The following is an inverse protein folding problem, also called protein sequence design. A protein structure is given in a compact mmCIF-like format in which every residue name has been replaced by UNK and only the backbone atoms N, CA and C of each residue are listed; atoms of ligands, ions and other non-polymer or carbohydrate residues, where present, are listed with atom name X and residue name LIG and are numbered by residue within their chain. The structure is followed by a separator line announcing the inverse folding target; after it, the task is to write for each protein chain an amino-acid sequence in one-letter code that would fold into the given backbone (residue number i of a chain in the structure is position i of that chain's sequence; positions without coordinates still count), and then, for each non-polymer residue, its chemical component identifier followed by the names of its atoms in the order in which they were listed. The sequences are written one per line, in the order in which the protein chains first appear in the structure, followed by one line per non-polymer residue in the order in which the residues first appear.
data_IF_945563586027
#
_entry.id   IF_945563586027
#
_cell.length_a   1.000
_cell.length_b   1.000
_cell.length_c   1.000
_cell.angle_alpha   90.00
_cell.angle_beta   90.00
_cell.angle_gamma   90.00
#
_symmetry.space_group_name_H-M   'P 1'
#
loop_
_entity.id
_entity.type
_entity.pdbx_description
1 polymer ?
#
# COMPACT_ATOMS: atom_id res chain seq x y z
N UNK A 1 -6.69 5.70 23.87
CA UNK A 1 -5.98 5.71 22.95
C UNK A 1 -6.19 5.08 21.75
N UNK A 2 -6.91 3.76 21.38
CA UNK A 2 -7.93 3.17 20.73
C UNK A 2 -8.73 4.09 19.61
N UNK A 3 -9.54 4.79 21.06
CA UNK A 3 -10.91 5.37 20.36
C UNK A 3 -10.76 7.06 19.77
N UNK A 4 -8.84 7.47 19.92
CA UNK A 4 -8.88 8.88 19.68
C UNK A 4 -8.03 8.45 18.33
N UNK A 5 -7.35 7.19 17.99
CA UNK A 5 -6.94 6.63 16.46
C UNK A 5 -8.38 6.65 15.76
N UNK A 6 -9.36 6.08 16.01
CA UNK A 6 -10.39 5.61 15.51
C UNK A 6 -11.40 7.03 14.97
N UNK A 7 -11.43 7.78 16.03
CA UNK A 7 -12.09 9.22 15.90
C UNK A 7 -11.29 10.18 14.93
N UNK A 8 -9.69 10.00 14.77
CA UNK A 8 -9.09 10.60 14.00
C UNK A 8 -9.06 10.40 12.62
N UNK A 9 -9.24 9.15 12.42
CA UNK A 9 -9.61 8.27 10.96
C UNK A 9 -10.45 8.93 10.42
N UNK A 10 -11.65 8.52 11.17
CA UNK A 10 -13.39 8.83 11.17
C UNK A 10 -13.53 10.13 10.30
N UNK A 11 -12.40 10.85 11.10
CA UNK A 11 -12.47 12.80 10.96
C UNK A 11 -11.83 12.87 9.29
N UNK A 12 -10.86 12.10 9.24
CA UNK A 12 -10.70 12.43 7.89
C UNK A 12 -11.51 11.59 6.46
N UNK A 13 -12.17 10.72 6.80
CA UNK A 13 -12.84 10.19 5.87
C UNK A 13 -13.91 11.21 5.38
N UNK A 14 -14.54 11.96 6.32
CA UNK A 14 -15.63 13.11 6.46
C UNK A 14 -15.27 14.48 5.34
N UNK A 15 -13.89 14.59 5.76
CA UNK A 15 -12.77 15.82 4.54
C UNK A 15 -12.63 15.04 3.36
N UNK A 16 -13.77 15.47 2.53
CA UNK A 16 -13.49 15.16 1.24
C UNK A 16 -13.93 16.20 0.65
N UNK A 17 -13.10 17.17 -0.30
CA UNK A 17 -13.01 17.59 -1.53
C UNK A 17 -12.03 17.20 -2.64
N UNK A 18 -12.09 16.63 -2.92
CA UNK A 18 -10.96 16.25 -4.54
C UNK A 18 -9.95 16.05 -4.02
N UNK A 19 -9.70 14.43 -4.51
CA UNK A 19 -8.33 14.02 -4.63
C UNK A 19 -8.48 14.39 -6.30
N UNK A 20 -7.94 15.73 -6.90
CA UNK A 20 -7.78 16.20 -8.43
C UNK A 20 -6.75 15.13 -8.71
N UNK A 21 -7.14 13.71 -9.77
CA UNK A 21 -6.32 13.10 -10.12
C UNK A 21 -5.66 13.74 -10.94
N UNK A 22 -3.82 13.76 -11.37
CA UNK A 22 -2.79 14.11 -12.39
C UNK A 22 -1.56 14.43 -11.37
N UNK A 23 -1.60 13.67 -9.91
CA UNK A 23 -0.10 13.32 -9.08
C UNK A 23 0.81 12.09 -9.27
N UNK A 24 1.41 11.48 -10.33
CA UNK A 24 2.31 10.42 -10.02
C UNK A 24 2.18 10.20 -8.60
N UNK A 25 2.63 9.07 -7.93
CA UNK A 25 2.95 8.39 -6.77
C UNK A 25 4.12 8.50 -6.80
N UNK A 26 4.28 9.42 -5.88
CA UNK A 26 6.33 9.26 -5.65
C UNK A 26 6.41 9.04 -4.41
N UNK A 27 6.01 7.56 -3.96
CA UNK A 27 5.82 7.29 -2.22
C UNK A 27 7.41 6.84 -1.67
N UNK A 28 8.26 6.93 -2.67
CA UNK A 28 9.79 6.79 -1.86
C UNK A 28 10.35 7.73 -1.33
N UNK A 29 10.09 9.32 -1.79
CA UNK A 29 10.11 10.48 -1.60
C UNK A 29 10.17 10.93 -0.25
N UNK A 30 7.84 10.67 -0.30
CA UNK A 30 7.34 10.73 0.81
C UNK A 30 7.52 10.41 2.15
N UNK A 31 8.34 8.80 1.65
CA UNK A 31 8.75 7.93 3.26
C UNK A 31 10.29 8.39 3.67
N UNK A 32 11.10 8.82 2.30
CA UNK A 32 12.25 9.82 3.00
C UNK A 32 12.00 11.11 3.68
N UNK A 33 11.30 11.76 2.93
CA UNK A 33 10.74 12.89 3.96
C UNK A 33 10.73 12.84 5.30
N UNK A 34 9.95 11.89 5.93
CA UNK A 34 9.01 11.15 7.02
C UNK A 34 9.75 10.85 8.00
N UNK A 35 10.83 9.73 7.25
CA UNK A 35 12.04 9.55 7.98
C UNK A 35 13.01 10.42 8.58
N UNK A 36 13.57 11.87 7.49
CA UNK A 36 14.13 12.37 8.13
C UNK A 36 13.39 13.81 9.29
N UNK A 37 12.41 13.61 9.22
CA UNK A 37 11.39 14.52 10.16
C UNK A 37 11.12 13.74 11.36
N UNK A 38 10.68 12.74 11.62
CA UNK A 38 10.86 11.88 12.73
C UNK A 38 12.11 11.38 13.62
N UNK A 39 12.82 12.14 14.23
CA UNK A 39 13.70 12.36 15.04
C UNK A 39 13.58 11.42 16.39
N UNK A 40 11.98 11.10 16.73
CA UNK A 40 12.04 10.41 18.19
C UNK A 40 11.23 8.99 17.75
N UNK A 41 11.62 7.84 18.71
CA UNK A 41 10.81 6.58 18.16
C UNK A 41 9.67 6.68 18.61
N UNK A 42 8.95 6.34 17.34
CA UNK A 42 7.12 6.45 17.05
C UNK A 42 7.05 5.25 16.74
N UNK A 43 5.48 4.91 16.71
CA UNK A 43 4.85 4.08 15.36
C UNK A 43 4.78 4.57 14.75
N UNK A 44 5.07 3.92 13.27
CA UNK A 44 4.89 4.98 12.20
C UNK A 44 3.77 3.34 11.30
N UNK A 45 2.44 3.49 10.65
CA UNK A 45 1.79 2.84 10.54
C UNK A 45 1.35 3.57 8.91
N UNK A 46 1.79 2.98 8.13
CA UNK A 46 1.68 3.09 6.50
C UNK A 46 0.45 2.42 5.67
N UNK A 47 -0.38 3.10 5.02
CA UNK A 47 -2.12 2.69 4.64
C UNK A 47 -1.50 2.91 2.85
N UNK A 48 -0.89 2.51 2.03
CA UNK A 48 -0.63 2.13 0.59
C UNK A 48 -0.54 0.86 -0.34
N UNK A 49 -0.94 1.11 -1.39
CA UNK A 49 -0.82 0.28 -2.27
C UNK A 49 0.67 -0.02 -2.46
N UNK A 50 1.61 0.46 -1.80
CA UNK A 50 3.38 0.59 -1.89
C UNK A 50 3.52 0.79 -3.65
N UNK A 51 2.40 0.94 -4.61
CA UNK A 51 2.80 1.00 -6.02
C UNK A 51 3.56 2.09 -6.46
N UNK A 52 4.80 2.11 -7.10
CA UNK A 52 5.44 3.48 -7.97
C UNK A 52 5.40 2.79 -8.78
N UNK A 53 5.53 4.12 -10.08
CA UNK A 53 6.40 3.29 -11.33
C UNK A 53 7.39 3.09 -11.82
N UNK A 54 7.43 1.97 -11.92
CA UNK A 54 9.36 1.14 -12.72
C UNK A 54 10.34 1.54 -12.09
N UNK A 55 10.84 2.59 -11.59
CA UNK A 55 12.59 2.20 -11.52
C UNK A 55 12.49 2.96 -9.90
N UNK A 56 11.50 2.97 -9.20
CA UNK A 56 12.14 3.91 -8.13
C UNK A 56 11.91 2.51 -6.95
N UNK A 57 11.17 1.29 -6.92
CA UNK A 57 11.31 0.04 -6.21
C UNK A 57 12.56 -0.27 -4.82
N UNK A 58 13.55 -0.17 -5.82
CA UNK A 58 14.91 0.20 -4.72
C UNK A 58 14.99 0.89 -3.75
N UNK A 59 14.55 2.67 -4.18
CA UNK A 59 14.40 3.43 -3.51
C UNK A 59 12.88 3.66 -2.54
N UNK A 60 12.43 3.25 -2.88
CA UNK A 60 11.02 2.46 -1.61
C UNK A 60 11.73 1.19 -0.40
N UNK A 61 12.50 0.48 -0.87
CA UNK A 61 13.01 -0.27 -0.12
C UNK A 61 13.67 0.87 0.86
N UNK A 62 15.09 1.35 0.29
CA UNK A 62 15.64 2.02 0.90
C UNK A 62 14.58 2.84 2.04
N UNK A 63 13.95 3.46 1.82
CA UNK A 63 12.91 4.96 2.88
C UNK A 63 12.26 3.97 3.43
N UNK A 64 11.61 2.69 3.60
CA UNK A 64 11.18 1.54 4.65
C UNK A 64 12.64 0.78 5.40
N UNK A 65 13.28 0.94 4.88
CA UNK A 65 15.20 0.77 5.94
C UNK A 65 15.37 1.98 6.40
N UNK A 66 15.01 3.05 5.82
CA UNK A 66 15.55 3.72 6.68
C UNK A 66 14.55 4.77 7.95
N UNK A 67 13.17 4.45 7.60
CA UNK A 67 11.84 4.34 8.96
C UNK A 67 12.70 3.67 10.07
N UNK A 68 12.88 2.46 9.81
CA UNK A 68 13.45 1.13 10.64
C UNK A 68 14.76 1.66 11.60
N UNK A 69 15.83 2.09 11.11
CA UNK A 69 16.78 2.44 11.83
C UNK A 69 17.00 3.38 12.66
N UNK A 70 15.46 4.26 12.52
CA UNK A 70 15.28 5.03 14.03
C UNK A 70 14.65 4.58 15.11
N UNK A 71 15.23 3.25 15.24
CA UNK A 71 14.06 2.11 16.01
C UNK A 71 12.47 2.31 15.76
N UNK A 72 12.29 2.87 14.73
CA UNK A 72 10.63 2.93 14.85
C UNK A 72 9.68 1.73 14.86
N UNK A 73 9.15 1.47 15.49
CA UNK A 73 7.87 0.49 14.98
C UNK A 73 7.08 0.86 13.62
N UNK A 74 7.62 -0.14 12.59
CA UNK A 74 6.83 0.48 11.34
C UNK A 74 5.62 -0.52 10.90
N UNK A 75 4.60 -0.18 10.67
CA UNK A 75 3.47 -1.22 9.71
C UNK A 75 3.01 -0.72 8.92
N UNK A 76 2.70 -1.35 7.56
CA UNK A 76 2.92 -1.40 6.47
C UNK A 76 1.42 -1.95 6.54
N UNK A 77 0.42 -1.64 6.09
CA UNK A 77 -1.02 -1.86 5.27
C UNK A 77 -0.89 -1.89 3.91
N UNK A 78 -0.88 -2.92 3.29
CA UNK A 78 -0.90 -2.93 2.06
C UNK A 78 -2.58 -2.95 1.48
N UNK A 79 -2.85 -1.79 1.17
CA UNK A 79 -4.01 -1.39 0.31
C UNK A 79 -4.29 -1.80 -0.85
N UNK A 80 -4.87 -2.87 -1.09
CA UNK A 80 -5.33 -3.45 -2.32
C UNK A 80 -7.13 -3.76 -2.49
N UNK A 81 -7.46 -3.62 -3.84
CA UNK A 81 -8.41 -4.74 -4.23
C UNK A 81 -7.72 -5.95 -4.47
N UNK A 82 -8.22 -7.02 -4.05
CA UNK A 82 -7.33 -8.52 -4.63
C UNK A 82 -8.31 -8.78 -5.55
N UNK A 83 -9.19 -8.76 -5.86
CA UNK A 83 -10.01 -9.46 -7.07
C UNK A 83 -9.39 -8.54 -8.66
N UNK A 84 -9.53 -7.40 -8.35
CA UNK A 84 -9.35 -6.53 -9.60
C UNK A 84 -7.75 -6.21 -9.51
N UNK A 85 -6.49 -5.68 -9.22
CA UNK A 85 -5.51 -4.97 -8.59
C UNK A 85 -4.37 -6.88 -8.62
N UNK A 86 -4.83 -7.69 -7.97
CA UNK A 86 -4.00 -8.74 -7.59
C UNK A 86 -4.01 -9.95 -8.74
N UNK A 87 -5.57 -10.47 -8.68
CA UNK A 87 -6.11 -11.24 -9.66
C UNK A 87 -6.15 -11.10 -11.19
N UNK A 88 -6.48 -9.43 -11.01
CA UNK A 88 -6.99 -9.08 -12.41
C UNK A 88 -8.49 -9.87 -13.27
N UNK A 89 -9.20 -9.94 -12.36
CA UNK A 89 -10.20 -10.79 -12.83
C UNK A 89 -11.39 -9.52 -13.12
N UNK A 90 -10.84 -9.25 -14.30
CA UNK A 90 -12.12 -7.78 -15.38
C UNK A 90 -12.54 -9.29 -16.42
N UNK A 91 -13.64 -8.80 -17.11
CA UNK A 91 -14.37 -9.43 -17.58
C UNK A 91 -13.62 -9.88 -18.66
N UNK A 92 -13.93 -11.11 -19.87
CA UNK A 92 -13.16 -11.70 -20.86
C UNK A 92 -13.87 -10.71 -21.83
N UNK A 93 -13.74 -9.19 -21.98
CA UNK A 93 -14.34 -8.42 -23.71
C UNK A 93 -13.05 -7.40 -23.65
N UNK A 94 -12.90 -7.37 -24.38
CA UNK A 94 -12.45 -5.61 -25.02
C UNK A 94 -13.16 -4.77 -24.45
N UNK A 95 -11.79 -3.84 -23.14
CA UNK A 95 -12.21 -2.84 -22.85
C UNK A 95 -11.36 -1.81 -22.65
N UNK A 96 -11.43 -0.49 -22.37
CA UNK A 96 -10.59 0.42 -22.60
C UNK A 96 -10.53 0.46 -20.98
N UNK A 97 -9.12 0.93 -20.48
CA UNK A 97 -8.42 0.71 -19.39
C UNK A 97 -8.16 2.39 -19.61
N UNK A 98 -8.43 2.81 -18.27
CA UNK A 98 -8.01 4.29 -17.88
C UNK A 98 -7.22 4.11 -16.64
N UNK A 99 -5.57 4.71 -16.73
CA UNK A 99 -5.33 4.70 -15.99
C UNK A 99 -5.60 6.43 -15.34
N UNK A 100 -6.06 6.08 -14.07
CA UNK A 100 -6.73 7.40 -13.40
C UNK A 100 -5.71 8.25 -12.99
N UNK A 101 -4.54 8.03 -12.98
CA UNK A 101 -2.67 8.92 -12.75
C UNK A 101 -2.55 10.01 -13.59
N UNK A 102 -2.48 9.77 -14.73
CA UNK A 102 -2.05 9.88 -16.32
C UNK A 102 -3.29 10.25 -17.09
N UNK A 103 -4.43 9.61 -16.84
CA UNK A 103 -5.71 9.53 -17.64
C UNK A 103 -5.41 8.73 -19.25
N UNK A 104 -4.24 8.10 -19.80
CA UNK A 104 -3.57 7.38 -20.57
C UNK A 104 -5.13 6.34 -20.52
N UNK A 105 -5.24 5.62 -21.72
CA UNK A 105 -6.29 5.53 -22.31
C UNK A 105 -5.84 3.63 -22.93
N UNK A 106 -5.78 2.56 -22.59
CA UNK A 106 -5.01 1.22 -23.33
C UNK A 106 -6.33 0.32 -23.31
N UNK A 107 -6.74 0.16 -25.01
CA UNK A 107 -7.62 -1.15 -25.12
C UNK A 107 -6.46 -1.88 -25.33
N UNK A 108 -7.17 -3.07 -24.79
CA UNK A 108 -6.63 -4.40 -24.23
C UNK A 108 -7.79 -5.38 -24.26
N UNK A 109 -7.43 -6.97 -24.37
CA UNK A 109 -8.15 -7.95 -23.92
C UNK A 109 -7.73 -8.67 -22.56
N UNK A 110 -8.65 -7.97 -21.07
CA UNK A 110 -7.81 -8.88 -20.48
C UNK A 110 -7.22 -9.94 -20.41
N UNK A 111 -8.01 -11.42 -21.06
CA UNK A 111 -7.20 -12.44 -21.34
C UNK A 111 -5.61 -11.87 -21.58
N UNK A 112 -5.81 -11.63 -22.79
CA UNK A 112 -4.20 -11.87 -23.06
C UNK A 112 -3.11 -11.14 -22.51
N UNK A 113 -3.32 -10.23 -21.38
CA UNK A 113 -2.53 -9.74 -20.64
C UNK A 113 -2.87 -10.39 -19.13
N UNK A 114 -3.67 -11.02 -18.65
CA UNK A 114 -3.86 -11.76 -17.05
C UNK A 114 -2.69 -12.24 -16.64
N UNK A 115 -2.26 -13.37 -17.25
CA UNK A 115 -1.38 -13.99 -17.16
C UNK A 115 -0.09 -13.15 -16.70
N UNK A 116 0.41 -12.12 -17.48
CA UNK A 116 2.02 -11.71 -17.55
C UNK A 116 1.83 -10.39 -16.54
N UNK A 117 0.57 -9.79 -16.29
CA UNK A 117 0.10 -9.50 -15.38
C UNK A 117 -0.02 -9.57 -13.59
N UNK A 118 -0.82 -10.73 -13.75
CA UNK A 118 -0.54 -11.09 -12.40
C UNK A 118 0.72 -11.96 -11.67
N UNK A 119 1.50 -12.51 -12.91
CA UNK A 119 2.96 -12.61 -12.58
C UNK A 119 4.00 -11.28 -12.28
N UNK A 120 3.82 -10.60 -13.07
CA UNK A 120 4.39 -9.09 -12.32
C UNK A 120 3.86 -8.77 -10.93
N UNK A 121 2.82 -8.22 -10.28
CA UNK A 121 2.19 -8.06 -9.56
C UNK A 121 2.35 -8.83 -8.37
N UNK A 122 2.31 -10.46 -8.56
CA UNK A 122 2.63 -11.20 -7.89
C UNK A 122 4.24 -11.15 -7.32
N UNK A 123 5.24 -11.02 -8.35
CA UNK A 123 6.43 -10.98 -7.86
C UNK A 123 6.58 -9.79 -6.99
N UNK A 124 6.24 -8.56 -7.43
CA UNK A 124 6.27 -7.36 -7.13
C UNK A 124 5.77 -7.61 -5.41
N UNK A 125 4.71 -8.15 -5.13
CA UNK A 125 4.20 -8.02 -4.06
C UNK A 125 5.05 -8.97 -3.16
N UNK A 126 5.17 -10.33 -3.47
CA UNK A 126 5.99 -10.90 -2.65
C UNK A 126 7.54 -10.77 -2.15
N UNK A 127 8.14 -9.72 -3.06
CA UNK A 127 9.28 -8.70 -2.89
C UNK A 127 9.20 -7.97 -1.90
N UNK A 128 8.40 -7.34 -1.89
CA UNK A 128 8.29 -6.54 -0.99
C UNK A 128 7.58 -6.50 0.20
N UNK A 129 6.70 -7.87 0.49
CA UNK A 129 6.63 -8.34 1.95
C UNK A 129 7.57 -9.00 2.19
N UNK A 130 8.62 -9.77 1.29
CA UNK A 130 9.86 -10.34 1.84
C UNK A 130 10.74 -9.50 2.72
N UNK A 131 10.53 -7.83 2.14
CA UNK A 131 11.97 -6.86 2.04
C UNK A 131 11.16 -6.47 3.66
N UNK A 132 10.24 -5.95 3.80
CA UNK A 132 9.21 -5.97 5.05
C UNK A 132 9.65 -6.89 6.07
N UNK A 133 9.67 -8.40 5.97
CA UNK A 133 10.07 -8.94 6.90
C UNK A 133 11.23 -9.14 7.48
N UNK A 134 12.88 -8.71 5.92
CA UNK A 134 13.54 -8.82 6.78
C UNK A 134 14.19 -7.27 7.33
N UNK A 135 13.42 -6.18 7.50
CA UNK A 135 13.38 -5.25 7.93
C UNK A 135 12.96 -5.52 9.58
N UNK A 136 12.31 -6.24 9.94
CA UNK A 136 10.97 -6.42 10.62
C UNK A 136 10.33 -5.02 11.09
N UNK A 137 9.48 -5.04 10.17
CA UNK A 137 8.50 -4.31 9.18
C UNK A 137 6.99 -5.36 9.52
N UNK A 138 6.02 -4.79 10.73
CA UNK A 138 4.74 -5.84 10.14
C UNK A 138 3.96 -5.23 8.87
N UNK A 139 4.07 -6.14 7.77
CA UNK A 139 3.53 -6.37 6.67
C UNK A 139 1.86 -6.65 7.01
N UNK A 140 0.86 -6.25 6.44
CA UNK A 140 -0.47 -6.43 6.81
C UNK A 140 -1.32 -6.58 5.55
N UNK A 141 -1.64 -6.88 4.61
CA UNK A 141 -2.74 -7.33 3.51
C UNK A 141 -3.84 -7.00 4.17
N UNK A 142 -4.40 -5.37 3.29
CA UNK A 142 -5.70 -4.49 4.01
C UNK A 142 -6.93 -4.64 2.24
N UNK A 143 -7.20 -5.88 1.98
CA UNK A 143 -8.25 -5.72 0.92
C UNK A 143 -9.38 -4.98 1.45
N UNK A 144 -9.57 -4.05 0.23
CA UNK A 144 -10.31 -3.09 0.02
C UNK A 144 -11.79 -3.38 0.24
N UNK A 145 -11.98 -4.26 -0.23
CA UNK A 145 -13.21 -5.02 -0.36
C UNK A 145 -13.84 -5.46 1.12
N UNK A 146 -12.72 -6.08 2.26
CA UNK A 146 -13.32 -6.45 3.23
C UNK A 146 -13.59 -5.40 4.35
N UNK A 147 -14.13 -5.65 5.42
CA UNK A 147 -14.64 -5.04 6.76
C UNK A 147 -13.13 -4.35 7.40
N UNK A 148 -13.56 -3.57 7.69
CA UNK A 148 -12.21 -2.52 7.83
C UNK A 148 -11.78 -3.20 9.84
N UNK A 149 -13.02 -3.30 10.32
CA UNK A 149 -12.70 -3.73 11.67
C UNK A 149 -11.97 -5.26 11.68
N UNK A 150 -12.46 -6.12 11.20
CA UNK A 150 -11.83 -7.78 11.00
C UNK A 150 -10.42 -6.98 10.41
N UNK A 151 -10.26 -6.51 9.19
CA UNK A 151 -8.26 -6.35 9.23
C UNK A 151 -8.06 -5.71 10.58
N UNK A 152 -8.43 -5.15 11.01
CA UNK A 152 -7.87 -4.24 12.26
C UNK A 152 -7.58 -5.15 13.77
N UNK A 153 -9.14 -5.84 13.66
CA UNK A 153 -8.73 -6.45 15.04
C UNK A 153 -7.76 -8.00 14.64
N UNK A 154 -7.39 -8.42 13.24
CA UNK A 154 -6.42 -9.23 13.09
C UNK A 154 -5.23 -8.71 13.35
N UNK A 155 -4.99 -7.30 13.20
CA UNK A 155 -3.50 -7.14 13.12
C UNK A 155 -3.25 -6.75 14.44
N UNK A 156 -4.25 -5.76 15.25
CA UNK A 156 -4.07 -5.60 17.03
C UNK A 156 -4.19 -7.17 17.86
N UNK A 157 -4.45 -8.48 17.55
CA UNK A 157 -4.43 -9.68 18.24
C UNK A 157 -3.15 -10.31 17.86
N UNK A 158 -2.77 -9.95 16.44
CA UNK A 158 -1.15 -10.54 16.62
C UNK A 158 -0.49 -9.48 17.00
N UNK A 159 -0.25 -8.17 16.91
CA UNK A 159 0.22 -7.28 17.82
C UNK A 159 0.42 -7.84 19.61
N UNK A 160 -0.80 -8.19 20.23
CA UNK A 160 -0.71 -8.38 21.65
C UNK A 160 0.06 -9.70 21.74
N UNK A 161 0.26 -10.70 20.83
CA UNK A 161 0.74 -12.03 20.75
C UNK A 161 2.36 -11.95 20.57
N UNK A 162 2.62 -10.56 20.15
CA UNK A 162 4.36 -10.10 20.35
C UNK A 162 4.52 -9.33 21.47
N UNK A 163 3.85 -9.46 22.66
CA UNK A 163 4.40 -8.67 23.98
C UNK A 163 4.55 -9.60 24.60
#
# INVERSE_FOLDING_TARGET
HLNKLYATLEGIHREDPALKGGRSSKVADVLHEVAEKIHKRSLVILFSDMFDSGENTTELFKALQHLKHNKHEVVVFHVMDNETELEFEFEERPAEFIDLETGERLKLNPRDVKENYRKTVGTFHQALKLRCNQYKIDFVEADVQMDMNTILQTYLIKRAKMR
#
